data_IF_287645983309
#
_entry.id   IF_287645983309
#
_cell.length_a   1.000
_cell.length_b   1.000
_cell.length_c   1.000
_cell.angle_alpha   90.00
_cell.angle_beta   90.00
_cell.angle_gamma   90.00
#
_symmetry.space_group_name_H-M   'P 1'
#
loop_
_entity.id
_entity.type
_entity.pdbx_description
1 polymer ?
#
# COMPACT_ATOMS: atom_id res chain seq x y z
N UNK A 1 -26.54 -38.35 -13.80
CA UNK A 1 -26.55 -40.13 -14.67
C UNK A 1 -27.10 -40.06 -16.08
N UNK A 2 -26.24 -40.28 -16.68
CA UNK A 2 -26.04 -40.38 -18.15
C UNK A 2 -26.15 -41.93 -18.53
N UNK A 3 -27.11 -41.92 -19.55
CA UNK A 3 -26.96 -43.65 -20.23
C UNK A 3 -26.03 -43.32 -21.49
N UNK A 4 -24.97 -43.70 -21.22
CA UNK A 4 -24.10 -43.48 -23.42
C UNK A 4 -23.88 -45.32 -23.61
N UNK A 5 -24.99 -45.59 -24.70
CA UNK A 5 -24.74 -46.92 -25.37
C UNK A 5 -25.08 -47.81 -24.27
N UNK A 6 -25.55 -47.64 -23.27
CA UNK A 6 -26.04 -49.24 -22.00
C UNK A 6 -25.16 -48.77 -20.96
N UNK A 7 -24.19 -47.86 -20.70
CA UNK A 7 -23.19 -47.81 -19.86
C UNK A 7 -23.12 -46.53 -18.75
N UNK A 8 -24.09 -46.50 -17.61
CA UNK A 8 -24.33 -45.58 -16.75
C UNK A 8 -23.19 -44.57 -16.30
N UNK A 9 -23.03 -43.48 -17.04
CA UNK A 9 -21.97 -42.20 -16.37
C UNK A 9 -22.27 -41.09 -15.48
N UNK A 10 -21.54 -41.27 -14.50
CA UNK A 10 -22.42 -40.22 -13.57
C UNK A 10 -21.13 -39.27 -13.47
N UNK A 11 -21.39 -38.04 -13.48
CA UNK A 11 -20.78 -36.24 -13.49
C UNK A 11 -21.27 -35.87 -12.46
N UNK A 12 -20.28 -35.03 -11.91
CA UNK A 12 -21.31 -34.46 -10.88
C UNK A 12 -20.82 -32.88 -11.31
N UNK A 13 -22.07 -31.66 -11.45
CA UNK A 13 -22.15 -30.51 -11.70
C UNK A 13 -22.45 -29.59 -10.41
N UNK A 14 -21.95 -28.77 -10.55
CA UNK A 14 -21.85 -27.61 -8.91
C UNK A 14 -23.51 -27.16 -9.21
N UNK A 15 -24.23 -26.85 -8.35
CA UNK A 15 -25.21 -26.25 -8.03
C UNK A 15 -24.73 -24.29 -8.11
N UNK A 16 -25.07 -23.86 -9.48
CA UNK A 16 -25.45 -22.74 -10.05
C UNK A 16 -26.61 -22.07 -10.03
N UNK A 17 -26.45 -20.94 -9.67
CA UNK A 17 -27.71 -19.80 -10.34
C UNK A 17 -27.40 -19.47 -11.54
N UNK A 18 -28.56 -19.72 -12.44
CA UNK A 18 -28.39 -19.17 -13.76
C UNK A 18 -29.32 -17.74 -14.06
N UNK A 19 -29.03 -17.34 -14.41
CA UNK A 19 -29.80 -15.69 -14.68
C UNK A 19 -29.57 -15.26 -16.50
N UNK A 20 -30.06 -14.65 -17.09
CA UNK A 20 -30.16 -13.81 -18.20
C UNK A 20 -29.71 -12.42 -18.54
N UNK A 21 -28.82 -12.21 -18.51
CA UNK A 21 -28.40 -10.50 -19.02
C UNK A 21 -29.12 -10.16 -20.39
N UNK A 22 -29.84 -8.86 -20.82
CA UNK A 22 -29.66 -8.50 -21.86
C UNK A 22 -28.34 -8.31 -22.67
N UNK A 23 -27.83 -7.74 -22.17
CA UNK A 23 -26.35 -7.51 -22.67
C UNK A 23 -24.96 -8.54 -22.60
N UNK A 24 -25.12 -9.27 -21.13
CA UNK A 24 -24.04 -10.14 -21.28
C UNK A 24 -24.51 -11.60 -21.46
N UNK A 25 -25.59 -12.01 -21.87
CA UNK A 25 -25.83 -12.91 -22.28
C UNK A 25 -26.14 -13.87 -20.96
N UNK A 26 -25.89 -15.39 -20.84
CA UNK A 26 -26.04 -16.30 -19.65
C UNK A 26 -24.66 -15.94 -18.83
N UNK A 27 -25.35 -15.34 -17.21
CA UNK A 27 -24.43 -15.17 -16.31
C UNK A 27 -24.61 -16.77 -15.69
N UNK A 28 -23.42 -17.44 -15.05
CA UNK A 28 -23.40 -18.38 -13.92
C UNK A 28 -22.71 -17.69 -12.49
N UNK A 29 -23.55 -18.13 -11.70
CA UNK A 29 -23.26 -17.86 -10.17
C UNK A 29 -22.99 -19.50 -9.69
N UNK A 30 -21.84 -19.28 -8.75
CA UNK A 30 -21.54 -20.16 -7.90
C UNK A 30 -22.67 -20.00 -6.90
N UNK A 31 -23.58 -21.36 -6.05
CA UNK A 31 -24.20 -21.15 -4.85
C UNK A 31 -23.15 -21.30 -3.85
N UNK A 32 -23.67 -19.93 -2.95
CA UNK A 32 -21.99 -19.94 -1.88
C UNK A 32 -22.88 -19.58 -0.06
N UNK A 33 -22.42 -20.28 0.25
CA UNK A 33 -22.83 -20.37 1.48
C UNK A 33 -22.07 -19.62 2.64
N UNK A 34 -22.80 -18.69 3.18
CA UNK A 34 -22.66 -17.52 4.18
C UNK A 34 -22.89 -17.66 5.22
N UNK A 35 -21.59 -17.40 5.91
CA UNK A 35 -21.91 -17.10 7.93
C UNK A 35 -23.03 -16.22 7.84
N UNK A 36 -24.27 -16.63 9.06
CA UNK A 36 -24.66 -16.18 10.27
C UNK A 36 -24.61 -13.91 9.81
N UNK A 37 -23.24 -13.96 9.70
CA UNK A 37 -23.10 -12.71 10.42
C UNK A 37 -21.27 -12.62 9.53
N UNK A 38 -21.09 -11.81 8.81
CA UNK A 38 -19.34 -11.51 8.60
C UNK A 38 -18.80 -10.10 8.72
N UNK A 39 -17.43 -10.05 8.99
CA UNK A 39 -16.58 -9.13 9.95
C UNK A 39 -15.77 -8.68 8.77
N UNK A 40 -16.02 -6.94 8.59
CA UNK A 40 -14.75 -6.30 7.94
C UNK A 40 -14.63 -5.44 8.32
N UNK A 41 -12.94 -5.16 8.46
CA UNK A 41 -11.90 -4.02 9.21
C UNK A 41 -12.46 -3.39 8.10
N UNK A 42 -11.73 -1.85 7.97
CA UNK A 42 -12.18 -0.81 6.76
C UNK A 42 -10.38 -0.52 7.02
N UNK A 43 -10.24 -0.07 5.77
CA UNK A 43 -8.47 -0.26 6.13
C UNK A 43 -7.79 -1.39 5.54
N UNK A 44 -6.51 -1.04 5.04
CA UNK A 44 -5.39 -2.73 5.04
C UNK A 44 -4.21 -2.81 6.09
N UNK A 45 -4.37 -1.34 6.99
CA UNK A 45 -3.55 -1.64 8.10
C UNK A 45 -2.99 -0.72 8.44
N UNK A 46 -3.15 -0.34 9.89
CA UNK A 46 -3.08 0.89 10.98
C UNK A 46 -1.61 1.18 11.61
N UNK A 47 -1.12 2.40 10.90
CA UNK A 47 0.80 2.72 11.68
C UNK A 47 0.66 3.73 12.25
N UNK A 48 1.08 3.51 13.41
CA UNK A 48 1.12 4.17 14.40
C UNK A 48 2.04 5.25 14.42
N UNK A 49 2.89 6.32 14.32
CA UNK A 49 3.86 7.36 14.56
C UNK A 49 4.16 7.94 15.97
N UNK A 50 2.48 8.21 16.79
CA UNK A 50 2.48 8.22 17.93
C UNK A 50 1.62 7.47 19.07
N UNK A 51 0.99 8.36 20.22
CA UNK A 51 0.15 7.18 20.84
C UNK A 51 -1.22 8.00 20.43
N UNK A 52 -1.42 9.10 19.44
CA UNK A 52 -2.94 9.34 19.38
C UNK A 52 -3.80 8.14 19.01
N UNK A 53 -5.14 8.53 19.37
CA UNK A 53 -6.23 7.32 19.17
C UNK A 53 -6.46 7.18 17.56
N UNK A 54 -6.39 6.58 16.76
CA UNK A 54 -6.92 5.96 15.50
C UNK A 54 -8.31 5.93 15.39
N UNK A 55 -8.86 6.31 14.56
CA UNK A 55 -10.46 5.37 14.01
C UNK A 55 -10.46 4.01 13.46
N UNK A 56 -10.82 2.84 13.69
CA UNK A 56 -10.70 1.36 13.41
C UNK A 56 -12.37 1.35 12.59
N UNK A 57 -12.90 1.53 11.96
CA UNK A 57 -14.21 0.86 11.26
C UNK A 57 -14.20 0.00 11.20
N UNK A 58 -15.03 -1.03 11.52
CA UNK A 58 -16.00 -2.15 11.67
C UNK A 58 -16.70 -2.76 11.36
N UNK A 59 -17.38 -3.13 9.73
CA UNK A 59 -18.62 -3.22 9.56
C UNK A 59 -19.09 -5.04 9.39
N UNK A 60 -19.88 -5.22 10.13
CA UNK A 60 -20.57 -6.47 10.48
C UNK A 60 -22.10 -6.30 9.04
N UNK A 61 -21.92 -7.55 8.31
CA UNK A 61 -22.83 -7.99 7.43
C UNK A 61 -23.41 -8.99 8.11
N UNK A 62 -25.20 -8.74 7.99
CA UNK A 62 -26.00 -10.49 8.18
C UNK A 62 -26.09 -11.09 6.75
N UNK A 63 -25.54 -12.46 7.16
CA UNK A 63 -25.99 -13.50 6.36
C UNK A 63 -27.65 -13.89 6.23
N UNK A 64 -28.00 -13.79 7.85
CA UNK A 64 -29.81 -13.90 7.46
C UNK A 64 -30.63 -12.81 7.94
N UNK A 65 -31.13 -12.60 8.04
CA UNK A 65 -32.26 -11.75 8.76
C UNK A 65 -32.39 -12.16 10.47
N UNK A 66 -32.38 -10.74 10.99
CA UNK A 66 -32.86 -11.13 12.43
C UNK A 66 -31.45 -11.28 13.25
N UNK A 67 -29.87 -10.99 12.98
CA UNK A 67 -29.22 -11.24 13.21
C UNK A 67 -28.80 -10.09 14.20
N UNK A 68 -28.37 -10.41 15.89
CA UNK A 68 -27.43 -9.46 16.56
C UNK A 68 -27.27 -10.06 17.68
N UNK A 69 -25.85 -9.14 18.37
CA UNK A 69 -24.54 -9.58 18.70
C UNK A 69 -24.45 -8.25 19.40
N UNK A 70 -22.34 -8.46 19.51
CA UNK A 70 -21.44 -7.51 19.63
C UNK A 70 -20.14 -8.16 18.97
N UNK A 71 -19.37 -6.79 18.49
CA UNK A 71 -18.45 -7.20 18.16
C UNK A 71 -17.16 -6.49 19.04
N UNK A 72 -16.51 -6.67 18.91
CA UNK A 72 -15.32 -6.14 19.49
C UNK A 72 -13.70 -6.84 18.78
N UNK A 73 -12.44 -5.76 19.71
CA UNK A 73 -11.17 -5.91 18.64
C UNK A 73 -10.68 -7.03 19.54
N UNK A 74 -9.86 -8.07 19.47
CA UNK A 74 -9.20 -8.15 19.75
C UNK A 74 -7.04 -7.87 19.04
N UNK A 75 -6.72 -6.94 20.11
CA UNK A 75 -5.60 -6.65 20.21
C UNK A 75 -4.18 -7.41 20.67
N UNK A 76 -3.05 -7.03 20.09
CA UNK A 76 -1.90 -7.40 20.82
C UNK A 76 -1.54 -6.65 21.93
N UNK A 77 -1.00 -7.35 23.13
CA UNK A 77 -0.74 -6.62 24.18
C UNK A 77 0.18 -5.27 24.19
N UNK A 78 -0.09 -4.46 24.43
CA UNK A 78 -0.04 -3.28 24.82
C UNK A 78 -0.83 -1.87 24.07
N UNK A 79 -1.83 -2.46 23.41
CA UNK A 79 -2.58 -1.98 22.70
C UNK A 79 -3.78 -1.90 23.22
N UNK A 80 -5.39 -0.67 23.04
CA UNK A 80 -6.52 -0.91 23.99
C UNK A 80 -7.07 -0.07 22.65
N UNK A 81 -8.37 -0.87 22.40
CA UNK A 81 -9.80 -0.36 21.94
C UNK A 81 -10.92 0.25 22.77
N UNK A 82 -10.93 1.80 22.53
CA UNK A 82 -12.10 1.87 23.23
C UNK A 82 -13.42 2.31 21.99
N UNK A 83 -14.68 1.80 22.14
CA UNK A 83 -15.16 0.70 23.65
C UNK A 83 -14.90 -0.56 23.59
N UNK A 84 -14.98 -1.39 24.38
CA UNK A 84 -14.28 -2.57 24.41
C UNK A 84 -15.17 -3.50 23.78
N UNK A 85 -16.29 -3.52 23.22
CA UNK A 85 -17.45 -4.12 22.41
C UNK A 85 -18.29 -3.08 22.13
N UNK A 86 -18.82 -3.61 21.09
CA UNK A 86 -20.08 -2.36 20.67
C UNK A 86 -20.95 -3.47 20.27
N UNK A 87 -22.78 -3.74 20.72
CA UNK A 87 -23.64 -4.33 20.21
C UNK A 87 -24.23 -3.71 18.92
N UNK A 88 -24.45 -4.62 18.03
CA UNK A 88 -25.38 -4.56 17.07
C UNK A 88 -26.41 -5.55 16.81
N UNK A 89 -27.25 -4.85 15.54
CA UNK A 89 -29.02 -5.56 15.27
C UNK A 89 -29.47 -4.87 14.13
N UNK A 90 -29.03 -6.34 13.23
CA UNK A 90 -28.96 -6.51 11.89
C UNK A 90 -30.45 -7.01 11.33
N UNK A 91 -31.67 -6.25 11.25
CA UNK A 91 -32.85 -7.10 10.34
C UNK A 91 -33.31 -7.57 9.26
N UNK A 92 -32.40 -6.88 8.25
CA UNK A 92 -32.58 -7.64 6.95
C UNK A 92 -30.95 -8.80 6.35
N UNK A 93 -31.55 -9.45 6.17
CA UNK A 93 -30.12 -10.03 5.02
C UNK A 93 -29.69 -8.92 4.34
N UNK A 94 -28.49 -9.27 4.51
CA UNK A 94 -27.07 -8.70 4.01
C UNK A 94 -27.42 -6.64 4.06
N UNK A 95 -27.90 -6.83 5.55
CA UNK A 95 -28.15 -5.66 5.71
C UNK A 95 -26.41 -5.29 6.30
N UNK A 96 -25.97 -4.14 6.55
CA UNK A 96 -24.54 -3.58 7.04
C UNK A 96 -24.86 -2.44 8.22
N UNK A 97 -23.81 -3.21 9.25
CA UNK A 97 -23.60 -1.56 9.98
C UNK A 97 -22.19 -1.86 10.20
N UNK A 98 -21.69 -0.31 10.17
CA UNK A 98 -20.41 0.08 10.18
C UNK A 98 -20.01 0.86 11.77
N UNK A 99 -19.52 -0.07 12.77
CA UNK A 99 -19.27 0.84 14.11
C UNK A 99 -17.57 0.91 14.12
N UNK A 100 -17.52 2.23 15.16
CA UNK A 100 -16.07 2.92 15.17
C UNK A 100 -15.57 2.05 16.33
N UNK A 101 -14.64 2.01 16.77
CA UNK A 101 -13.43 1.65 17.67
C UNK A 101 -12.77 2.74 17.56
N UNK A 102 -11.77 3.37 18.58
CA UNK A 102 -10.86 4.50 18.84
C UNK A 102 -9.56 3.60 19.56
N UNK A 103 -8.90 3.13 18.22
CA UNK A 103 -7.59 1.99 18.94
C UNK A 103 -6.14 3.08 19.11
N UNK A 104 -5.63 2.69 20.23
CA UNK A 104 -3.60 3.73 20.55
C UNK A 104 -3.40 2.34 21.26
N UNK A 105 -1.98 2.68 20.68
CA UNK A 105 -0.69 2.04 21.72
C UNK A 105 -1.23 2.85 23.17
N UNK A 106 -0.59 1.54 24.39
CA UNK A 106 -0.19 2.23 25.50
C UNK A 106 0.45 2.44 25.99
N UNK A 107 1.94 1.95 25.38
CA UNK A 107 3.21 2.52 25.53
C UNK A 107 3.97 3.18 24.71
N UNK A 108 5.61 3.07 24.74
CA UNK A 108 6.31 3.33 24.14
C UNK A 108 7.55 2.87 22.77
N UNK A 109 7.25 1.96 23.26
CA UNK A 109 8.20 0.71 22.51
C UNK A 109 7.25 0.46 21.15
N UNK A 110 8.06 0.47 19.93
CA UNK A 110 8.06 0.00 18.89
C UNK A 110 7.48 -1.39 19.04
N UNK A 111 6.17 -1.92 17.98
CA UNK A 111 5.95 -3.03 17.88
C UNK A 111 5.01 -3.84 16.68
N UNK A 112 5.02 -4.46 16.54
CA UNK A 112 3.88 -4.70 15.39
C UNK A 112 2.95 -6.30 16.02
N UNK A 113 2.11 -6.31 15.32
CA UNK A 113 1.04 -7.22 15.13
C UNK A 113 -0.04 -7.43 14.04
N UNK A 114 -1.13 -7.56 14.92
CA UNK A 114 -2.72 -7.86 13.78
C UNK A 114 -3.86 -7.73 14.76
N UNK A 115 -4.26 -6.28 14.27
CA UNK A 115 -5.88 -6.58 15.23
C UNK A 115 -6.94 -7.51 14.86
N UNK A 116 -7.85 -7.62 15.11
CA UNK A 116 -8.81 -8.41 14.58
C UNK A 116 -9.95 -8.62 14.81
N UNK A 117 -11.10 -7.99 13.97
CA UNK A 117 -12.05 -8.02 14.43
C UNK A 117 -12.90 -9.39 14.78
N UNK A 118 -13.67 -9.38 15.49
CA UNK A 118 -14.77 -10.73 16.18
C UNK A 118 -16.20 -10.26 16.44
N UNK A 119 -17.08 -10.99 15.64
CA UNK A 119 -18.32 -10.47 16.29
C UNK A 119 -18.94 -12.20 16.74
N UNK A 120 -19.85 -11.50 18.14
CA UNK A 120 -20.55 -12.81 18.58
C UNK A 120 -21.56 -12.81 18.38
N UNK A 121 -22.52 -13.75 18.06
CA UNK A 121 -23.94 -14.29 18.13
C UNK A 121 -24.18 -15.16 18.80
N UNK A 122 -25.36 -15.32 18.94
CA UNK A 122 -26.04 -16.65 20.13
C UNK A 122 -24.23 -17.59 20.48
N UNK A 123 -23.44 -16.67 20.99
CA UNK A 123 -22.60 -17.48 21.84
C UNK A 123 -21.40 -18.03 20.89
N UNK A 124 -21.59 -18.09 19.51
CA UNK A 124 -20.39 -17.83 18.60
C UNK A 124 -19.81 -17.16 18.18
N UNK A 125 -18.52 -17.11 17.68
CA UNK A 125 -17.72 -16.31 17.25
C UNK A 125 -17.90 -15.74 15.91
N UNK A 126 -17.46 -15.28 15.15
CA UNK A 126 -17.06 -14.61 13.66
C UNK A 126 -16.50 -13.62 13.62
N UNK A 127 -15.20 -14.37 12.96
CA UNK A 127 -14.07 -13.18 12.31
C UNK A 127 -13.04 -13.77 11.48
N UNK A 128 -14.33 -13.58 10.14
CA UNK A 128 -14.05 -13.58 8.61
C UNK A 128 -15.37 -12.86 8.17
N UNK A 129 -14.49 -11.45 7.13
CA UNK A 129 -15.43 -11.12 6.11
C UNK A 129 -15.95 -11.56 5.12
N UNK A 130 -16.83 -10.65 4.33
CA UNK A 130 -17.41 -10.65 3.24
C UNK A 130 -16.14 -9.86 1.99
N UNK A 131 -15.84 -10.63 0.58
CA UNK A 131 -15.50 -10.03 0.07
C UNK A 131 -15.55 -10.53 -1.27
N UNK A 132 -17.10 -10.22 -2.06
CA UNK A 132 -17.11 -10.29 -3.48
C UNK A 132 -16.49 -9.49 -4.29
N UNK A 133 -15.73 -10.66 -5.63
CA UNK A 133 -14.93 -10.53 -6.35
C UNK A 133 -15.91 -10.39 -7.99
N UNK A 134 -16.25 -9.19 -8.59
CA UNK A 134 -16.66 -8.99 -9.15
C UNK A 134 -16.60 -7.95 -10.32
N UNK A 135 -16.80 -9.03 -11.69
CA UNK A 135 -15.91 -8.63 -12.84
C UNK A 135 -16.81 -9.19 -13.80
N UNK A 136 -17.10 -8.21 -15.08
CA UNK A 136 -17.89 -8.55 -16.00
C UNK A 136 -17.07 -9.68 -16.97
N UNK A 137 -15.49 -10.04 -16.79
CA UNK A 137 -14.97 -11.33 -17.61
C UNK A 137 -14.62 -12.23 -16.64
N UNK A 138 -15.45 -12.61 -15.89
CA UNK A 138 -15.12 -13.74 -14.84
C UNK A 138 -16.60 -14.05 -13.52
N UNK A 139 -16.84 -14.78 -13.08
CA UNK A 139 -18.04 -15.45 -12.41
C UNK A 139 -18.09 -14.98 -11.11
N UNK A 140 -18.97 -14.25 -10.55
CA UNK A 140 -18.75 -14.00 -8.97
C UNK A 140 -18.34 -14.78 -8.04
N UNK A 141 -16.97 -14.37 -7.44
CA UNK A 141 -16.89 -15.32 -6.66
C UNK A 141 -16.55 -14.60 -5.04
N UNK A 142 -16.59 -15.11 -4.27
CA UNK A 142 -17.03 -14.90 -2.86
C UNK A 142 -16.06 -15.30 -1.52
N UNK A 143 -14.89 -14.50 -1.50
CA UNK A 143 -14.10 -14.85 -0.47
C UNK A 143 -14.83 -14.86 1.18
N UNK A 144 -14.18 -15.30 1.63
CA UNK A 144 -14.31 -14.63 3.21
C UNK A 144 -12.65 -14.79 4.19
N UNK A 145 -11.50 -13.67 3.65
CA UNK A 145 -10.58 -13.45 4.06
C UNK A 145 -10.92 -13.66 5.64
N UNK A 146 -9.81 -13.73 6.82
CA UNK A 146 -9.93 -13.22 7.99
C UNK A 146 -10.01 -11.21 8.57
N UNK A 147 -11.09 -11.03 9.32
CA UNK A 147 -10.93 -10.19 9.91
C UNK A 147 -10.24 -9.15 10.64
N UNK A 148 -8.61 -9.63 9.77
CA UNK A 148 -7.54 -8.88 10.40
C UNK A 148 -6.74 -7.74 9.59
N UNK A 149 -6.32 -7.39 10.32
CA UNK A 149 -5.34 -6.08 9.83
C UNK A 149 -3.97 -5.53 10.68
N UNK A 150 -2.82 -5.34 9.62
CA UNK A 150 -1.68 -4.88 10.10
C UNK A 150 -1.84 -3.80 11.32
N UNK A 151 -1.01 -4.12 12.67
CA UNK A 151 -1.28 -3.05 13.44
C UNK A 151 0.14 -2.79 13.84
N UNK A 152 0.53 -1.61 13.97
CA UNK A 152 2.38 -0.96 14.30
C UNK A 152 2.04 0.47 14.84
N UNK A 153 3.13 -0.02 15.93
CA UNK A 153 3.96 1.00 16.85
C UNK A 153 5.20 1.39 15.89
N UNK A 154 5.09 2.65 15.17
CA UNK A 154 6.74 2.78 14.70
C UNK A 154 7.32 3.61 15.31
N UNK A 155 8.74 3.72 16.07
CA UNK A 155 9.52 4.49 16.32
C UNK A 155 10.11 5.51 15.32
N UNK A 156 9.24 6.43 14.91
CA UNK A 156 9.45 7.26 13.84
C UNK A 156 9.93 8.84 14.15
N UNK A 157 11.06 9.64 13.30
CA UNK A 157 11.12 10.70 13.34
C UNK A 157 11.06 11.32 12.18
N UNK A 158 10.09 12.53 11.88
CA UNK A 158 10.03 13.11 10.72
C UNK A 158 10.17 14.69 10.67
N UNK A 159 11.15 14.96 9.65
CA UNK A 159 11.40 16.79 9.25
C UNK A 159 10.07 16.71 7.53
N UNK A 160 9.85 18.10 7.67
CA UNK A 160 8.71 18.42 6.95
C UNK A 160 7.36 17.96 7.22
N UNK A 161 6.30 18.12 6.12
CA UNK A 161 4.89 17.71 6.87
C UNK A 161 4.07 18.18 5.70
N UNK A 162 3.62 19.18 4.69
CA UNK A 162 3.30 19.39 3.51
C UNK A 162 3.83 18.47 2.51
N UNK A 163 3.63 17.51 1.77
CA UNK A 163 3.80 16.60 1.02
C UNK A 163 2.26 16.83 -0.46
N UNK A 164 2.79 17.24 -1.90
CA UNK A 164 2.64 16.92 -2.98
C UNK A 164 2.54 15.66 -3.60
N UNK A 165 1.64 14.88 -3.63
CA UNK A 165 1.36 13.85 -4.07
C UNK A 165 0.72 13.41 -6.04
N UNK A 166 1.13 13.25 -6.93
CA UNK A 166 0.71 13.00 -8.30
C UNK A 166 0.49 11.70 -8.63
N UNK A 167 -0.33 11.22 -8.55
CA UNK A 167 -1.42 9.41 -8.57
C UNK A 167 -0.77 9.58 -9.96
N UNK A 168 -0.35 8.10 -9.73
CA UNK A 168 -0.03 7.64 -11.58
C UNK A 168 -0.78 6.43 -11.20
N UNK A 169 -0.60 5.22 -12.07
CA UNK A 169 -1.61 3.87 -12.10
C UNK A 169 -2.56 3.64 -10.70
N UNK A 170 -2.22 4.35 -9.65
CA UNK A 170 -3.04 3.93 -8.60
C UNK A 170 -2.11 3.73 -7.39
N UNK A 171 -2.49 3.61 -5.65
CA UNK A 171 -1.26 3.29 -5.03
C UNK A 171 -2.14 4.10 -3.80
N UNK A 172 -1.17 2.77 -2.58
CA UNK A 172 -2.25 3.53 -1.35
C UNK A 172 -0.79 3.97 -0.58
N UNK A 173 0.07 4.74 -1.24
CA UNK A 173 1.51 5.23 -0.48
C UNK A 173 1.01 6.88 0.02
N UNK A 174 -0.02 7.52 -0.56
CA UNK A 174 -0.67 8.78 0.16
C UNK A 174 -1.24 8.82 1.46
N UNK A 175 -2.05 7.44 1.44
CA UNK A 175 -2.73 6.90 2.55
C UNK A 175 -1.55 6.67 3.97
N UNK A 176 -0.82 5.44 3.28
CA UNK A 176 0.19 5.17 4.80
C UNK A 176 1.08 6.51 5.28
N UNK A 177 1.05 7.36 4.26
CA UNK A 177 1.74 8.87 4.65
C UNK A 177 1.44 9.78 5.59
N UNK A 178 -0.12 9.98 5.05
CA UNK A 178 -1.13 10.12 6.46
C UNK A 178 -1.35 9.53 7.43
N UNK A 179 -1.48 8.21 7.82
CA UNK A 179 -1.13 7.54 8.83
C UNK A 179 -0.42 7.61 9.53
N UNK A 180 0.55 8.40 9.05
CA UNK A 180 2.10 8.58 9.96
C UNK A 180 2.35 10.19 10.14
N UNK A 181 1.64 10.68 9.94
CA UNK A 181 1.23 12.29 10.49
C UNK A 181 1.18 13.28 9.33
N UNK A 182 1.87 12.79 7.95
CA UNK A 182 2.08 13.82 7.33
C UNK A 182 0.66 14.60 6.76
N UNK A 183 0.63 15.90 6.03
CA UNK A 183 -0.55 16.21 5.55
C UNK A 183 0.05 16.03 3.77
N UNK A 184 -1.23 14.84 3.61
CA UNK A 184 -0.76 14.86 1.43
C UNK A 184 -2.11 15.46 0.93
N UNK A 185 -1.25 16.19 0.13
CA UNK A 185 -2.06 16.67 -0.80
C UNK A 185 -2.64 16.17 -2.34
N UNK A 186 -3.29 15.30 -3.11
CA UNK A 186 -3.42 14.64 -4.38
C UNK A 186 -3.17 16.38 -5.32
N UNK A 187 -1.92 16.25 -5.99
CA UNK A 187 -1.98 16.92 -7.46
C UNK A 187 -2.66 16.61 -8.58
N UNK A 188 -3.16 17.44 -9.43
CA UNK A 188 -3.44 16.88 -10.39
C UNK A 188 -2.45 18.18 -11.29
N UNK A 189 -2.45 17.40 -12.66
CA UNK A 189 -1.78 17.97 -14.04
C UNK A 189 -1.33 19.64 -13.87
N UNK A 190 -2.34 20.12 -13.62
CA UNK A 190 -2.85 21.73 -13.72
C UNK A 190 -2.30 22.34 -12.26
N UNK A 191 -2.01 21.75 -10.96
CA UNK A 191 -1.41 22.00 -9.73
C UNK A 191 0.07 22.17 -9.91
N UNK A 192 0.54 21.32 -10.89
CA UNK A 192 1.97 21.28 -11.21
C UNK A 192 2.48 22.90 -11.53
N UNK A 193 2.53 23.96 -11.54
CA UNK A 193 3.19 25.42 -11.15
C UNK A 193 4.16 25.40 -10.06
N UNK A 194 5.29 26.40 -10.33
CA UNK A 194 6.10 26.74 -9.75
C UNK A 194 6.13 27.50 -8.64
N UNK A 195 4.59 28.25 -8.30
CA UNK A 195 4.05 28.73 -7.58
C UNK A 195 3.54 27.59 -6.27
N UNK A 196 2.71 26.86 -6.81
CA UNK A 196 2.19 25.90 -5.60
C UNK A 196 3.16 24.89 -5.38
N UNK A 197 3.94 24.47 -5.74
CA UNK A 197 5.06 23.49 -5.30
C UNK A 197 6.25 23.69 -4.68
N UNK A 198 6.18 24.93 -4.66
CA UNK A 198 6.91 25.93 -3.90
C UNK A 198 6.74 25.81 -1.81
N UNK A 199 5.18 25.38 -2.09
CA UNK A 199 4.63 25.29 -0.53
C UNK A 199 5.11 23.78 -0.04
N UNK A 200 5.35 22.76 -1.09
CA UNK A 200 5.75 21.32 -0.31
C UNK A 200 6.96 21.36 -0.13
N UNK A 201 7.28 20.23 1.06
CA UNK A 201 8.25 19.87 2.17
C UNK A 201 9.11 18.91 0.70
N UNK A 202 7.94 17.73 0.15
CA UNK A 202 8.72 17.24 -0.80
C UNK A 202 7.22 16.92 -2.06
N UNK A 203 7.91 16.31 -2.97
CA UNK A 203 6.83 16.48 -4.18
C UNK A 203 6.90 14.85 -4.41
N UNK A 204 5.88 13.99 -4.37
CA UNK A 204 6.21 12.65 -4.79
C UNK A 204 5.48 12.22 -6.26
N UNK A 205 6.24 11.50 -7.28
CA UNK A 205 5.48 10.98 -8.20
C UNK A 205 5.14 9.68 -7.88
N UNK A 206 3.78 9.49 -7.50
CA UNK A 206 3.31 7.72 -7.60
C UNK A 206 3.40 6.89 -8.67
N UNK A 207 3.53 5.65 -8.50
CA UNK A 207 3.36 4.36 -8.90
C UNK A 207 2.77 5.12 -10.53
N UNK A 208 4.31 4.56 -11.29
CA UNK A 208 3.74 4.80 -12.78
C UNK A 208 3.53 5.80 -13.54
N UNK A 209 4.00 7.38 -12.05
CA UNK A 209 3.05 8.72 -13.05
C UNK A 209 3.90 8.92 -14.61
N UNK A 210 5.15 8.59 -14.35
CA UNK A 210 5.80 8.59 -16.12
C UNK A 210 5.35 7.58 -17.12
N UNK A 211 4.25 6.34 -17.00
CA UNK A 211 3.97 5.85 -18.01
C UNK A 211 2.58 6.05 -17.81
N UNK A 212 1.54 6.37 -17.32
CA UNK A 212 0.11 7.12 -17.49
C UNK A 212 -0.06 8.65 -17.20
N UNK A 213 0.31 9.58 -16.69
CA UNK A 213 0.12 10.98 -16.79
C UNK A 213 1.22 11.42 -17.99
N UNK A 214 0.07 11.77 -18.82
CA UNK A 214 0.89 12.29 -20.68
C UNK A 214 0.90 13.40 -20.06
N UNK A 215 0.36 14.53 -19.34
CA UNK A 215 1.27 15.99 -19.61
C UNK A 215 2.48 15.92 -18.53
N UNK A 216 2.95 15.03 -18.23
CA UNK A 216 4.65 15.16 -17.72
C UNK A 216 5.66 15.44 -18.50
N UNK A 217 5.61 15.31 -19.99
CA UNK A 217 6.18 15.58 -20.90
C UNK A 217 6.55 17.00 -20.96
N UNK A 218 5.37 17.99 -20.65
CA UNK A 218 5.22 19.19 -21.00
C UNK A 218 5.50 19.63 -19.35
N UNK A 219 5.91 18.78 -18.24
CA UNK A 219 5.75 19.92 -17.24
C UNK A 219 6.96 19.27 -16.46
N UNK A 220 7.80 18.46 -17.16
CA UNK A 220 8.97 18.01 -16.35
C UNK A 220 9.80 19.44 -16.07
N UNK A 221 10.18 20.82 -17.06
CA UNK A 221 10.99 21.93 -16.87
C UNK A 221 10.14 22.58 -14.91
N UNK A 222 9.02 22.22 -14.72
CA UNK A 222 8.58 22.70 -14.06
C UNK A 222 8.74 21.67 -12.70
N UNK A 223 9.12 20.85 -12.40
CA UNK A 223 9.21 19.83 -11.72
C UNK A 223 11.06 20.12 -11.40
N UNK A 224 11.45 19.82 -12.35
CA UNK A 224 13.17 20.61 -12.42
C UNK A 224 13.11 21.50 -11.79
N UNK A 225 12.52 23.46 -11.92
CA UNK A 225 12.30 24.15 -11.44
C UNK A 225 12.18 24.02 -10.08
N UNK A 226 11.38 23.90 -9.65
CA UNK A 226 10.92 23.27 -7.83
C UNK A 226 12.36 22.52 -7.20
N UNK A 227 12.82 21.31 -7.86
CA UNK A 227 14.55 20.39 -7.11
C UNK A 227 15.25 22.01 -7.13
N UNK A 228 15.41 22.63 -8.29
CA UNK A 228 16.56 23.76 -8.59
C UNK A 228 16.69 24.50 -7.51
N UNK A 229 15.28 25.16 -6.86
CA UNK A 229 15.03 25.75 -5.62
C UNK A 229 14.81 25.39 -4.66
N UNK A 230 15.42 24.38 -4.13
CA UNK A 230 15.77 24.20 -2.75
C UNK A 230 14.38 22.81 -2.44
N UNK A 231 13.46 22.06 -3.70
CA UNK A 231 12.59 21.14 -3.55
C UNK A 231 12.74 19.31 -3.12
N UNK A 232 12.48 19.11 -2.64
CA UNK A 232 12.58 17.57 -2.83
C UNK A 232 12.04 16.70 -4.00
N UNK A 233 12.06 16.03 -4.63
CA UNK A 233 11.37 15.51 -5.99
C UNK A 233 11.69 13.79 -5.56
N UNK A 234 10.52 13.26 -5.34
CA UNK A 234 11.24 11.32 -5.20
C UNK A 234 9.87 11.23 -6.13
N UNK A 235 10.18 10.74 -7.27
CA UNK A 235 10.04 9.49 -8.29
C UNK A 235 9.89 8.04 -7.73
N UNK A 236 9.33 7.59 -7.81
CA UNK A 236 9.12 5.73 -7.44
C UNK A 236 8.15 5.29 -8.60
N UNK A 237 8.69 3.74 -8.55
CA UNK A 237 8.35 2.62 -9.52
C UNK A 237 8.09 2.90 -11.05
N UNK A 238 8.60 3.40 -11.83
CA UNK A 238 8.83 3.46 -13.09
C UNK A 238 9.19 2.51 -14.07
N UNK A 239 7.91 1.99 -15.04
CA UNK A 239 8.45 0.93 -15.94
C UNK A 239 9.08 0.83 -17.12
N UNK A 240 9.89 0.07 -17.53
CA UNK A 240 11.22 0.55 -18.29
C UNK A 240 10.46 0.61 -19.92
N UNK A 241 9.52 0.87 -20.31
CA UNK A 241 8.39 1.18 -21.56
C UNK A 241 7.21 1.84 -21.14
N UNK A 242 6.96 2.77 -22.03
CA UNK A 242 5.88 3.67 -22.40
C UNK A 242 6.12 5.39 -21.34
N UNK A 243 7.00 5.25 -21.18
CA UNK A 243 7.57 6.40 -20.47
C UNK A 243 6.83 8.03 -21.65
N UNK A 244 6.14 8.74 -20.85
CA UNK A 244 5.81 9.66 -21.49
C UNK A 244 6.95 10.91 -22.26
N UNK A 245 7.93 10.68 -21.85
CA UNK A 245 8.77 11.36 -22.00
C UNK A 245 10.06 10.15 -21.80
N UNK A 246 11.89 11.06 -22.47
CA UNK A 246 12.84 9.72 -22.78
C UNK A 246 13.88 9.72 -21.57
N UNK A 247 13.66 11.35 -20.90
CA UNK A 247 14.05 11.33 -19.54
C UNK A 247 13.66 11.95 -18.51
N UNK A 248 13.56 11.09 -17.22
CA UNK A 248 12.54 11.32 -16.47
C UNK A 248 13.41 12.29 -15.13
N UNK A 249 14.42 12.02 -15.08
CA UNK A 249 15.06 12.87 -14.44
C UNK A 249 16.17 14.38 -14.28
N UNK A 250 16.94 14.55 -13.87
CA UNK A 250 17.78 16.25 -14.19
C UNK A 250 19.17 15.86 -14.82
N UNK A 251 19.32 14.40 -15.01
CA UNK A 251 20.48 13.80 -15.58
C UNK A 251 20.34 12.47 -15.89
N UNK A 252 20.86 12.14 -17.26
CA UNK A 252 20.33 10.96 -17.93
C UNK A 252 20.85 9.09 -16.94
N UNK A 253 19.88 8.43 -17.05
CA UNK A 253 19.81 7.22 -16.36
C UNK A 253 18.72 6.79 -17.23
N UNK A 254 19.12 5.00 -17.24
CA UNK A 254 18.60 4.05 -17.86
C UNK A 254 17.55 3.05 -17.28
N UNK A 255 16.80 3.09 -17.16
CA UNK A 255 15.40 2.12 -16.42
C UNK A 255 15.76 0.64 -17.59
N UNK A 256 15.79 -0.40 -16.83
CA UNK A 256 15.96 -1.46 -17.26
C UNK A 256 15.07 -2.98 -16.58
N UNK A 257 15.06 -4.02 -16.87
CA UNK A 257 14.34 -4.97 -16.30
C UNK A 257 15.08 -5.78 -15.17
N UNK A 258 16.23 -4.72 -14.37
CA UNK A 258 16.72 -5.64 -13.13
C UNK A 258 15.65 -5.23 -12.00
N UNK A 259 15.44 -6.17 -11.45
CA UNK A 259 14.80 -6.91 -9.80
C UNK A 259 15.30 -7.45 -8.90
N UNK A 260 14.72 -7.62 -7.61
CA UNK A 260 15.42 -7.93 -6.48
C UNK A 260 13.80 -8.94 -6.17
N UNK A 261 13.74 -9.99 -6.39
CA UNK A 261 12.03 -10.50 -5.62
C UNK A 261 12.83 -11.57 -4.54
N UNK A 262 13.62 -11.34 -4.11
CA UNK A 262 13.37 -12.30 -2.81
C UNK A 262 13.59 -10.87 -1.42
N UNK A 263 12.37 -11.43 -0.78
CA UNK A 263 11.80 -10.21 0.24
C UNK A 263 12.97 -10.03 1.14
N UNK A 264 13.69 -10.71 1.50
CA UNK A 264 14.95 -10.93 2.59
C UNK A 264 16.28 -10.78 1.38
N UNK A 265 15.72 -10.40 0.37
CA UNK A 265 17.63 -9.88 0.21
C UNK A 265 18.37 -9.12 0.70
N UNK A 266 19.87 -9.26 0.69
CA UNK A 266 20.71 -8.74 1.74
C UNK A 266 20.75 -7.04 1.27
N UNK A 267 20.45 -6.23 1.98
CA UNK A 267 20.87 -5.13 1.82
C UNK A 267 22.80 -4.16 1.61
N UNK A 268 22.64 -4.48 0.87
CA UNK A 268 24.34 -3.39 1.50
C UNK A 268 24.30 -1.99 1.26
N UNK A 269 24.77 -1.12 1.89
CA UNK A 269 25.28 0.30 1.80
C UNK A 269 25.99 1.15 1.34
N UNK A 270 26.35 1.36 0.00
CA UNK A 270 26.97 2.07 -0.60
C UNK A 270 27.48 3.32 -0.29
N UNK A 271 26.89 4.11 0.38
CA UNK A 271 26.62 5.24 0.65
C UNK A 271 26.57 5.71 1.97
N UNK A 272 26.89 4.69 3.16
CA UNK A 272 26.36 4.22 4.66
C UNK A 272 26.95 5.88 5.63
N UNK A 273 27.28 6.28 4.98
CA UNK A 273 27.42 8.12 5.46
C UNK A 273 26.46 9.59 5.10
N UNK A 274 25.76 8.76 3.69
CA UNK A 274 24.48 9.53 3.20
C UNK A 274 23.54 9.80 4.25
N UNK A 275 22.87 11.79 4.16
CA UNK A 275 21.69 11.95 5.20
C UNK A 275 20.63 11.28 5.14
N UNK A 276 20.28 10.36 3.70
CA UNK A 276 19.34 9.39 3.94
C UNK A 276 19.24 8.57 4.37
N UNK A 277 20.46 7.80 5.04
CA UNK A 277 20.52 6.48 5.31
C UNK A 277 20.48 7.17 7.38
N UNK A 278 20.87 8.10 7.07
CA UNK A 278 21.07 8.43 8.47
C UNK A 278 20.29 9.52 9.54
N UNK A 279 19.30 10.29 8.65
CA UNK A 279 18.45 11.58 9.09
C UNK A 279 16.90 11.68 8.60
N UNK A 280 16.11 11.82 9.03
CA UNK A 280 15.97 11.74 11.18
C UNK A 280 16.29 10.63 11.15
N UNK A 281 15.69 9.47 10.91
CA UNK A 281 16.12 7.83 11.22
C UNK A 281 17.11 7.29 10.41
N UNK A 282 17.65 6.44 11.51
CA UNK A 282 19.18 5.95 11.13
C UNK A 282 18.42 4.76 10.54
N UNK A 283 19.06 4.07 9.13
CA UNK A 283 18.47 2.90 8.39
C UNK A 283 19.94 1.74 8.80
N UNK A 284 19.25 0.62 9.05
CA UNK A 284 19.85 -0.19 9.38
C UNK A 284 19.45 -1.75 8.21
N UNK A 285 20.19 -2.72 8.09
CA UNK A 285 19.60 -3.58 7.87
C UNK A 285 18.35 -4.53 8.24
N UNK A 286 17.92 -4.17 9.62
CA UNK A 286 16.79 -4.48 10.18
C UNK A 286 15.73 -3.47 9.48
N UNK A 287 15.79 -2.37 8.80
CA UNK A 287 14.77 -1.47 7.88
C UNK A 287 14.66 -2.48 6.82
N UNK A 288 15.49 -3.49 6.12
CA UNK A 288 14.77 -4.68 4.63
C UNK A 288 14.54 -6.06 5.37
N UNK A 289 13.92 -6.03 6.89
CA UNK A 289 13.56 -7.21 7.11
C UNK A 289 11.95 -7.47 7.07
N UNK A 290 11.32 -8.40 6.73
CA UNK A 290 9.72 -8.00 6.91
C UNK A 290 9.22 -8.03 5.80
N UNK A 291 10.27 -7.64 4.43
CA UNK A 291 9.39 -7.13 3.19
C UNK A 291 8.26 -8.17 2.66
N UNK A 292 7.66 -7.57 1.88
CA UNK A 292 6.59 -8.67 0.94
C UNK A 292 6.46 -8.77 -0.54
N UNK A 293 6.54 -9.72 -1.13
CA UNK A 293 7.00 -10.20 -2.17
C UNK A 293 8.32 -9.84 -2.68
N UNK A 294 8.16 -8.67 -4.03
CA UNK A 294 9.68 -8.19 -4.27
C UNK A 294 9.89 -6.54 -3.54
N UNK A 295 11.22 -6.96 -3.04
CA UNK A 295 11.88 -6.17 -2.49
C UNK A 295 12.07 -4.44 -3.92
N UNK A 296 11.97 -4.83 -5.35
CA UNK A 296 12.14 -3.68 -6.24
C UNK A 296 12.13 -4.18 -7.24
N UNK A 297 11.85 -3.07 -8.28
CA UNK A 297 11.49 -4.03 -10.05
C UNK A 297 11.91 -2.51 -10.72
N UNK A 298 12.45 -2.45 -11.88
CA UNK A 298 13.03 -1.81 -12.96
C UNK A 298 14.04 -0.93 -12.33
N UNK A 299 15.05 -1.58 -11.71
CA UNK A 299 16.12 -0.56 -11.36
C UNK A 299 16.69 -0.13 -12.31
N UNK A 300 17.06 0.80 -12.62
CA UNK A 300 17.85 1.33 -13.25
C UNK A 300 19.50 0.43 -13.54
N UNK A 301 19.99 0.53 -14.42
CA UNK A 301 21.33 0.05 -14.60
C UNK A 301 22.69 1.20 -15.05
N UNK A 302 21.98 2.20 -15.78
CA UNK A 302 23.25 2.67 -16.37
C UNK A 302 22.47 4.02 -15.75
N UNK A 303 23.39 5.12 -15.30
CA UNK A 303 23.14 6.75 -14.78
C UNK A 303 24.56 7.59 -14.84
N UNK A 304 24.28 8.74 -14.82
CA UNK A 304 25.48 9.58 -15.16
C UNK A 304 25.54 9.62 -13.58
N UNK A 305 27.51 10.14 -13.78
CA UNK A 305 28.09 10.33 -12.30
C UNK A 305 27.54 11.30 -11.16
N UNK A 306 26.23 11.83 -11.57
CA UNK A 306 26.22 13.17 -10.60
C UNK A 306 24.94 12.42 -9.37
N UNK A 307 24.40 10.95 -10.10
CA UNK A 307 24.07 10.36 -9.16
C UNK A 307 24.58 9.58 -8.15
N UNK A 308 24.30 9.53 -6.96
CA UNK A 308 24.47 9.19 -5.94
C UNK A 308 23.52 7.69 -5.69
N UNK A 309 24.11 6.37 -5.90
CA UNK A 309 23.20 4.80 -5.77
C UNK A 309 23.70 4.94 -4.58
N UNK A 310 22.54 4.59 -3.46
CA UNK A 310 22.32 4.47 -2.18
C UNK A 310 22.62 3.15 -1.33
N UNK A 311 21.97 2.37 -2.19
CA UNK A 311 22.22 0.64 -1.72
C UNK A 311 22.00 -0.33 -2.38
N UNK A 312 22.76 -1.35 -2.71
CA UNK A 312 22.58 -2.87 -3.62
C UNK A 312 22.44 -4.00 -3.18
N UNK A 313 21.40 -4.46 -3.81
CA UNK A 313 20.90 -5.96 -3.61
C UNK A 313 20.85 -6.84 -4.71
N UNK A 314 20.68 -8.17 -4.49
CA UNK A 314 20.15 -8.95 -5.27
C UNK A 314 19.91 -10.43 -5.01
N UNK A 315 19.05 -10.95 -6.01
CA UNK A 315 18.75 -12.31 -5.20
C UNK A 315 19.87 -13.31 -5.73
N UNK A 316 19.51 -14.29 -4.71
CA UNK A 316 20.84 -15.18 -4.91
C UNK A 316 21.19 -15.76 -6.10
N UNK A 317 22.97 -15.75 -6.59
CA UNK A 317 23.58 -15.96 -7.67
C UNK A 317 23.05 -14.91 -8.59
N UNK A 318 22.57 -13.52 -8.72
CA UNK A 318 22.45 -12.90 -9.75
C UNK A 318 23.36 -11.44 -9.06
N UNK A 319 23.71 -10.77 -10.42
CA UNK A 319 24.59 -9.63 -10.02
C UNK A 319 24.03 -8.51 -9.27
N UNK A 320 24.76 -7.50 -8.54
CA UNK A 320 24.35 -6.41 -7.26
C UNK A 320 23.90 -5.51 -8.75
N UNK A 321 22.59 -5.21 -8.07
CA UNK A 321 21.55 -4.00 -8.37
C UNK A 321 21.78 -3.15 -7.41
N UNK A 322 22.62 -2.17 -8.37
CA UNK A 322 22.78 -0.47 -7.48
C UNK A 322 21.35 0.53 -7.66
N UNK A 323 20.95 0.67 -8.49
CA UNK A 323 19.96 1.92 -8.68
C UNK A 323 18.72 1.65 -7.97
N UNK A 324 18.56 0.71 -6.82
CA UNK A 324 17.21 1.09 -6.19
C UNK A 324 17.33 1.82 -5.84
N UNK A 325 18.01 2.95 -5.22
CA UNK A 325 18.05 4.41 -4.92
C UNK A 325 18.80 5.10 -5.66
N UNK A 326 18.15 6.31 -6.54
CA UNK A 326 19.50 7.23 -7.16
C UNK A 326 18.93 8.79 -6.80
N UNK A 327 19.99 8.99 -5.93
CA UNK A 327 19.83 10.67 -5.27
C UNK A 327 21.42 11.26 -6.59
N UNK A 328 20.66 12.69 -6.92
CA UNK A 328 21.08 13.61 -7.72
C UNK A 328 20.62 14.82 -7.17
N UNK A 329 21.63 15.91 -6.35
CA UNK A 329 21.56 17.13 -6.19
C UNK A 329 21.60 17.73 -7.68
N UNK A 330 20.62 19.00 -7.61
CA UNK A 330 20.01 19.86 -9.06
C UNK A 330 19.70 21.06 -8.31
N UNK A 331 20.78 21.83 -8.53
CA UNK A 331 20.49 23.52 -7.55
C UNK A 331 20.56 23.06 -6.66
N UNK A 332 19.48 23.90 -5.38
CA UNK A 332 19.66 23.52 -4.01
C UNK A 332 19.07 22.60 -3.54
N UNK A 333 18.12 21.41 -4.38
CA UNK A 333 17.64 20.14 -3.71
C UNK A 333 17.99 19.23 -4.85
N UNK A 334 16.94 18.22 -3.78
CA UNK A 334 17.58 16.75 -4.34
C UNK A 334 16.37 16.21 -5.44
N UNK A 335 17.30 15.43 -6.44
CA UNK A 335 16.19 14.73 -7.28
C UNK A 335 15.95 12.89 -6.52
N UNK A 336 15.42 12.27 -6.24
CA UNK A 336 15.24 10.88 -5.93
C UNK A 336 14.39 9.88 -6.49
N UNK A 337 15.25 9.20 -7.06
CA UNK A 337 14.89 8.17 -8.08
C UNK A 337 14.79 6.84 -7.33
N UNK A 338 14.12 5.96 -6.87
CA UNK A 338 13.48 4.89 -6.49
C UNK A 338 12.80 3.75 -7.35
N UNK A 339 13.07 2.73 -6.88
CA UNK A 339 12.50 1.78 -7.62
C UNK A 339 11.95 -0.07 -6.74
N UNK A 340 12.41 0.88 -5.58
CA UNK A 340 11.72 0.11 -4.13
C UNK A 340 9.79 -0.12 -4.62
N UNK A 341 9.69 -1.44 -4.17
CA UNK A 341 8.10 -1.89 -3.71
C UNK A 341 7.47 -0.60 -2.86
N UNK A 342 7.82 0.38 -2.36
CA UNK A 342 6.81 1.03 -1.56
C UNK A 342 5.11 0.95 -1.63
N UNK A 343 4.73 0.90 -2.92
CA UNK A 343 3.20 0.93 -3.03
C UNK A 343 2.97 -0.91 -2.65
N UNK A 344 3.75 -1.88 -2.04
CA UNK A 344 3.69 -3.01 -1.45
C UNK A 344 3.54 -3.05 0.17
N UNK A 345 5.59 -2.13 0.28
CA UNK A 345 5.51 -2.62 1.91
C UNK A 345 5.09 -1.89 2.83
N UNK A 346 4.33 -0.49 2.20
CA UNK A 346 3.42 0.31 3.00
C UNK A 346 1.99 0.00 3.37
N UNK A 347 1.46 -0.72 2.53
CA UNK A 347 0.55 -1.21 2.85
C UNK A 347 0.07 -2.62 3.64
N UNK A 348 1.46 -3.01 3.57
CA UNK A 348 1.64 -4.34 4.40
C UNK A 348 2.33 -4.03 5.98
N UNK A 349 2.68 -2.54 5.58
CA UNK A 349 2.92 -1.71 7.67
C UNK A 349 4.49 -2.52 7.67
N UNK A 350 5.40 -2.80 6.40
CA UNK A 350 6.92 -2.83 7.10
C UNK A 350 7.32 -1.49 7.60
N UNK A 351 8.38 -1.58 8.83
CA UNK A 351 8.61 -0.63 9.64
C UNK A 351 9.85 0.31 8.92
N UNK A 352 10.45 -0.84 8.09
CA UNK A 352 11.76 0.03 7.16
C UNK A 352 11.07 1.02 6.32
N UNK A 353 10.45 0.48 5.47
CA UNK A 353 9.64 1.03 4.35
C UNK A 353 9.45 2.74 4.65
N UNK A 354 8.52 2.90 6.09
CA UNK A 354 8.41 3.93 6.46
C UNK A 354 9.13 5.38 7.22
N UNK A 355 10.23 3.88 7.24
CA UNK A 355 11.71 5.24 8.08
C UNK A 355 12.13 6.06 6.77
N UNK A 356 12.80 4.73 5.43
CA UNK A 356 13.05 4.87 4.35
C UNK A 356 12.64 5.93 3.57
N UNK A 357 11.13 6.39 3.52
CA UNK A 357 10.54 7.26 2.22
C UNK A 357 10.24 8.79 3.70
N UNK A 358 10.12 8.32 4.60
CA UNK A 358 10.26 9.78 5.68
C UNK A 358 11.92 10.18 5.76
N UNK A 359 12.90 8.97 5.45
CA UNK A 359 13.96 9.81 5.13
C UNK A 359 14.48 11.12 4.13
N UNK A 360 14.05 10.43 2.89
CA UNK A 360 13.35 10.60 1.33
C UNK A 360 12.95 12.07 1.51
N UNK A 361 11.74 12.26 2.46
CA UNK A 361 10.95 13.42 2.29
C UNK A 361 11.75 14.56 2.89
N UNK A 362 12.31 14.01 4.03
CA UNK A 362 13.22 15.19 4.88
C UNK A 362 14.54 15.45 4.30
N UNK A 363 15.09 14.93 2.88
CA UNK A 363 16.19 15.11 3.25
C UNK A 363 16.51 16.91 2.77
N UNK A 364 17.64 17.26 3.21
CA UNK A 364 17.75 18.62 3.41
C UNK A 364 17.02 19.83 4.13
N UNK A 365 16.56 18.90 5.03
CA UNK A 365 15.37 19.72 5.93
C UNK A 365 15.95 20.14 7.11
#
# INVERSE_FOLDING_TARGET
>A
MLNVAGTPIFYSVPVQYKRTDPVEGELYRPLTVVPPVAVNIGGKAYVFADNQPKLVPVTVKAGRAGVRGTVALNLPPGWVAEPASLPFVLQNKEQEQTLEFRVRPTGTTESAGQLRAVATVDGQTYARGYQPIVYTHIPTQTLFPEAAAPLIKLDLKRKGNEIGYLMGAGDEVPDALRQIGYQVTTLKETDLTPANLRRFDAVLLGVRAYNTVNRLRFLQSVLLEYVQGGGNLIVQYTVNRGTVLPEIGPYPFKLSNDRVTVENAEVRFLKPQHPLLNTPNKITSRDFQGWVQEQGLYYPSQWDAKYQPIISSNDPGESPKDGAILVADYGKGHYIYTGLSFFRELPAGVPGAYRLLTNMISLGK
#
